data_IF_419588079002
#
_entry.id   IF_419588079002
#
_cell.length_a   1.000
_cell.length_b   1.000
_cell.length_c   1.000
_cell.angle_alpha   90.00
_cell.angle_beta   90.00
_cell.angle_gamma   90.00
#
_symmetry.space_group_name_H-M   'P 1'
#
loop_
_entity.id
_entity.type
_entity.pdbx_description
1 polymer ?
#
# COMPACT_ATOMS: atom_id res chain seq x y z
N UNK A 1 52.46 14.05 51.31
CA UNK A 1 51.28 13.32 50.64
C UNK A 1 49.76 13.78 50.91
N UNK A 2 49.39 14.70 51.60
CA UNK A 2 47.93 15.61 52.08
C UNK A 2 47.62 16.30 50.74
N UNK A 3 48.55 17.16 50.36
CA UNK A 3 48.18 17.85 49.57
C UNK A 3 48.33 17.56 48.21
N UNK A 4 48.58 16.43 47.62
CA UNK A 4 47.70 16.06 46.35
C UNK A 4 47.17 15.34 46.76
N UNK A 5 46.36 14.87 47.42
CA UNK A 5 44.84 14.56 48.00
C UNK A 5 43.71 15.57 47.64
N UNK A 6 44.24 16.39 48.28
CA UNK A 6 43.44 18.02 48.23
C UNK A 6 43.12 18.53 46.37
N UNK A 7 43.97 18.41 45.82
CA UNK A 7 44.85 18.89 44.48
C UNK A 7 43.32 17.47 43.71
N UNK A 8 43.21 16.51 44.28
CA UNK A 8 42.90 15.65 43.31
C UNK A 8 41.30 15.72 43.58
N UNK A 9 40.78 16.38 45.06
CA UNK A 9 39.78 16.37 45.05
C UNK A 9 39.21 17.35 44.70
N UNK A 10 39.75 18.11 44.59
CA UNK A 10 39.63 19.75 43.80
C UNK A 10 39.21 19.93 42.35
N UNK A 11 40.01 18.91 41.69
CA UNK A 11 40.04 18.34 40.55
C UNK A 11 38.10 17.66 40.03
N UNK A 12 38.18 16.73 41.20
CA UNK A 12 37.28 15.94 40.80
C UNK A 12 35.88 16.30 40.80
N UNK A 13 35.90 17.77 41.97
CA UNK A 13 34.43 18.62 42.62
C UNK A 13 34.12 19.64 41.15
N UNK A 14 35.26 19.47 40.11
CA UNK A 14 35.00 20.34 39.16
C UNK A 14 34.90 19.84 37.94
N UNK A 15 35.67 18.52 37.74
CA UNK A 15 35.61 17.49 36.38
C UNK A 15 34.16 17.01 36.67
N UNK A 16 33.98 15.88 37.57
CA UNK A 16 32.55 15.58 37.49
C UNK A 16 31.49 15.99 36.99
N UNK A 17 31.12 17.20 37.65
CA UNK A 17 29.69 17.68 37.35
C UNK A 17 29.33 17.87 35.30
N UNK A 18 31.00 18.38 35.16
CA UNK A 18 31.07 18.79 33.73
C UNK A 18 30.69 17.33 32.90
N UNK A 19 31.21 16.63 33.51
CA UNK A 19 31.32 14.84 32.67
C UNK A 19 29.75 14.55 32.85
N UNK A 20 29.20 14.81 34.02
CA UNK A 20 28.10 14.22 34.22
C UNK A 20 26.72 15.33 33.16
N UNK A 21 27.20 16.32 33.26
CA UNK A 21 26.30 17.04 32.87
C UNK A 21 26.53 16.97 30.80
N UNK A 22 27.46 16.72 30.45
CA UNK A 22 28.02 16.03 28.92
C UNK A 22 27.74 15.03 28.90
N UNK A 23 27.47 13.99 29.17
CA UNK A 23 27.02 12.71 29.01
C UNK A 23 25.25 13.03 28.88
N UNK A 24 24.89 13.44 30.64
CA UNK A 24 23.27 13.42 30.65
C UNK A 24 22.92 14.24 29.27
N UNK A 25 23.45 15.52 28.37
CA UNK A 25 23.02 16.53 27.76
C UNK A 25 23.00 15.08 26.12
N UNK A 26 24.00 14.48 26.55
CA UNK A 26 24.01 13.42 25.02
C UNK A 26 23.03 12.82 24.77
N UNK A 27 22.29 12.31 26.02
CA UNK A 27 21.28 11.47 26.25
C UNK A 27 19.84 12.23 26.02
N UNK A 28 19.95 13.66 26.13
CA UNK A 28 18.99 14.16 25.67
C UNK A 28 18.63 14.23 24.45
N UNK A 29 20.02 14.50 23.61
CA UNK A 29 19.81 14.67 22.50
C UNK A 29 19.17 13.85 21.67
N UNK A 30 19.98 12.62 21.88
CA UNK A 30 19.35 11.30 21.02
C UNK A 30 17.76 11.29 21.03
N UNK A 31 17.31 11.62 21.87
CA UNK A 31 15.96 11.71 22.22
C UNK A 31 14.71 12.60 21.40
N UNK A 32 15.65 14.07 21.30
CA UNK A 32 14.97 15.05 20.32
C UNK A 32 15.21 15.14 18.60
N UNK A 33 16.90 15.04 18.29
CA UNK A 33 16.92 14.51 16.95
C UNK A 33 15.74 13.36 16.58
N UNK A 34 15.15 12.70 16.77
CA UNK A 34 14.50 11.26 17.20
C UNK A 34 12.81 11.60 16.50
N UNK A 35 11.97 12.75 17.60
CA UNK A 35 11.07 13.42 16.86
C UNK A 35 10.27 14.14 15.64
N UNK A 36 11.27 15.06 15.51
CA UNK A 36 11.01 15.54 13.74
C UNK A 36 11.27 14.49 12.86
N UNK A 37 12.49 13.17 12.80
CA UNK A 37 12.50 12.73 11.95
C UNK A 37 11.44 11.38 11.73
N UNK A 38 11.11 11.10 13.38
CA UNK A 38 9.48 10.36 13.33
C UNK A 38 8.35 10.98 12.79
N UNK A 39 8.27 12.27 12.62
CA UNK A 39 7.28 13.21 12.32
C UNK A 39 7.41 13.32 10.94
N UNK A 40 8.64 13.24 10.59
CA UNK A 40 8.38 13.11 8.90
C UNK A 40 8.53 11.80 8.24
N UNK A 41 8.51 10.91 8.78
CA UNK A 41 8.25 9.72 8.60
C UNK A 41 6.65 9.53 8.58
N UNK A 42 6.60 9.99 9.62
CA UNK A 42 4.90 9.64 9.91
C UNK A 42 4.37 10.15 8.71
N UNK A 43 4.43 11.48 8.19
CA UNK A 43 3.53 12.23 7.58
C UNK A 43 3.81 11.59 5.60
N UNK A 44 5.22 11.08 5.39
CA UNK A 44 5.45 10.28 4.22
C UNK A 44 4.39 9.31 4.43
N UNK A 45 4.42 8.33 5.50
CA UNK A 45 3.27 7.30 5.46
C UNK A 45 2.04 7.76 5.12
N UNK A 46 1.44 8.40 5.83
CA UNK A 46 0.03 9.18 5.52
C UNK A 46 -0.39 9.81 4.56
N UNK A 47 0.95 10.92 3.43
CA UNK A 47 0.98 11.14 2.20
C UNK A 47 0.83 9.87 1.28
N UNK A 48 1.59 9.18 1.33
CA UNK A 48 1.46 7.52 0.59
C UNK A 48 -0.01 6.85 0.32
N UNK A 49 0.01 6.83 1.86
CA UNK A 49 -1.42 6.31 1.92
C UNK A 49 -2.63 7.17 1.45
N UNK A 50 -2.88 8.38 1.38
CA UNK A 50 -3.77 9.23 0.69
C UNK A 50 -3.87 9.11 -1.02
N UNK A 51 -2.06 8.73 -1.55
CA UNK A 51 -2.29 8.66 -2.60
C UNK A 51 -2.58 7.26 -3.68
N UNK A 52 -2.13 6.27 -2.78
CA UNK A 52 -3.05 4.73 -2.75
C UNK A 52 -4.69 4.96 -2.76
N UNK A 53 -4.88 5.59 -2.27
CA UNK A 53 -6.33 6.01 -1.62
C UNK A 53 -6.64 6.39 -2.95
N UNK A 54 -6.37 7.86 -3.31
CA UNK A 54 -6.91 8.39 -4.54
C UNK A 54 -6.90 7.64 -6.00
N UNK A 55 -5.80 6.66 -6.06
CA UNK A 55 -5.40 5.86 -7.05
C UNK A 55 -6.61 5.47 -7.29
N UNK A 56 -6.88 4.65 -6.29
CA UNK A 56 -7.76 3.12 -6.38
C UNK A 56 -9.39 4.16 -6.22
N UNK A 57 -9.74 5.26 -6.13
CA UNK A 57 -11.07 5.82 -6.21
C UNK A 57 -10.90 6.62 -7.46
N UNK A 58 -9.83 6.96 -7.76
CA UNK A 58 -10.22 7.38 -9.56
C UNK A 58 -9.99 6.02 -10.03
N UNK A 59 -9.77 5.14 -10.06
CA UNK A 59 -10.50 3.70 -10.46
C UNK A 59 -11.71 3.18 -10.34
N UNK A 60 -12.48 3.37 -9.32
CA UNK A 60 -13.37 3.64 -8.68
C UNK A 60 -14.75 4.66 -9.72
N UNK A 61 -14.08 5.58 -10.17
CA UNK A 61 -14.51 6.89 -11.15
C UNK A 61 -14.85 6.47 -11.67
N UNK A 62 -13.24 5.68 -12.62
CA UNK A 62 -13.80 4.92 -13.87
C UNK A 62 -15.22 3.99 -14.47
N UNK A 63 -14.70 3.12 -13.07
CA UNK A 63 -15.99 2.02 -13.38
C UNK A 63 -17.28 2.91 -13.67
N UNK A 64 -17.51 3.65 -12.66
CA UNK A 64 -19.08 4.40 -12.78
C UNK A 64 -19.01 4.86 -13.82
N UNK A 65 -18.17 5.57 -14.55
CA UNK A 65 -18.16 6.54 -15.75
C UNK A 65 -18.50 4.90 -17.02
N UNK A 66 -17.45 4.27 -16.80
CA UNK A 66 -18.36 2.64 -17.51
C UNK A 66 -19.60 2.10 -17.43
N UNK A 67 -19.78 2.12 -16.29
CA UNK A 67 -21.31 1.58 -16.01
C UNK A 67 -22.61 2.60 -16.56
N UNK A 68 -22.21 3.81 -16.64
CA UNK A 68 -22.99 4.00 -17.45
C UNK A 68 -23.00 4.68 -19.24
N UNK A 69 -22.17 3.50 -19.60
CA UNK A 69 -22.03 3.22 -20.52
C UNK A 69 -23.21 2.65 -21.51
N UNK A 70 -24.31 3.58 -22.58
CA UNK A 70 -24.66 2.83 -23.34
C UNK A 70 -24.86 1.34 -23.98
N UNK A 71 -23.43 1.52 -24.60
CA UNK A 71 -23.32 0.08 -24.83
C UNK A 71 -23.53 -1.18 -24.22
N UNK A 72 -23.13 -0.60 -23.14
CA UNK A 72 -23.29 -2.71 -22.13
C UNK A 72 -25.07 -2.54 -21.96
N UNK A 73 -25.60 -1.27 -21.92
CA UNK A 73 -27.29 -1.06 -21.85
C UNK A 73 -27.74 -2.10 -23.37
N UNK A 74 -27.41 -1.94 -24.32
CA UNK A 74 -27.75 -2.36 -25.59
C UNK A 74 -27.37 -3.62 -26.14
N UNK A 75 -26.21 -4.45 -24.77
CA UNK A 75 -25.60 -5.85 -25.08
C UNK A 75 -24.50 -5.52 -25.95
N UNK A 76 -24.18 -4.71 -26.56
CA UNK A 76 -22.97 -4.06 -27.38
C UNK A 76 -21.73 -4.49 -26.98
N UNK A 77 -21.57 -6.06 -26.28
CA UNK A 77 -20.29 -6.68 -25.57
C UNK A 77 -18.65 -5.88 -26.46
N UNK A 78 -18.67 -6.00 -27.43
CA UNK A 78 -17.49 -6.05 -28.59
C UNK A 78 -16.88 -4.42 -28.40
N UNK A 79 -18.47 -2.92 -28.39
CA UNK A 79 -18.16 -1.93 -27.99
C UNK A 79 -17.74 -1.10 -26.59
N UNK A 80 -18.46 -2.31 -25.64
CA UNK A 80 -18.14 -1.95 -24.26
C UNK A 80 -16.47 -2.57 -23.89
N UNK A 81 -16.35 -3.27 -24.54
CA UNK A 81 -14.87 -4.28 -24.25
C UNK A 81 -13.23 -2.79 -24.55
N UNK A 82 -13.79 -2.51 -26.00
CA UNK A 82 -12.83 -1.57 -26.22
C UNK A 82 -13.13 -0.19 -25.19
N UNK A 83 -14.45 0.24 -24.99
CA UNK A 83 -14.43 1.13 -24.07
C UNK A 83 -13.55 1.33 -22.33
N UNK A 84 -14.19 -0.12 -22.20
CA UNK A 84 -13.32 -0.84 -21.13
C UNK A 84 -12.03 -1.02 -21.00
N UNK A 85 -11.13 -1.26 -22.28
CA UNK A 85 -9.74 -1.26 -22.91
C UNK A 85 -9.13 0.29 -22.51
N UNK A 86 -9.52 1.00 -22.92
CA UNK A 86 -9.36 2.42 -23.19
C UNK A 86 -9.18 3.34 -22.02
N UNK A 87 -10.50 2.77 -21.06
CA UNK A 87 -10.24 3.31 -19.85
C UNK A 87 -9.42 2.94 -18.75
N UNK A 88 -8.81 1.42 -18.54
CA UNK A 88 -8.06 1.18 -18.13
C UNK A 88 -6.85 1.27 -19.14
N UNK A 89 -6.13 2.23 -18.22
CA UNK A 89 -4.77 2.59 -18.78
C UNK A 89 -3.49 2.28 -18.01
N UNK A 90 -2.79 1.41 -18.41
CA UNK A 90 -1.58 0.99 -17.72
C UNK A 90 -0.93 -0.34 -18.02
N UNK A 91 0.51 -1.09 -18.06
CA UNK A 91 0.93 -2.14 -18.36
C UNK A 91 0.51 -3.11 -17.19
N UNK A 92 0.00 -2.74 -16.54
CA UNK A 92 -0.10 -4.09 -14.99
C UNK A 92 -1.30 -3.86 -14.30
N UNK A 93 -3.09 -3.33 -15.32
CA UNK A 93 -4.03 -3.11 -14.67
C UNK A 93 -4.67 -3.89 -15.86
N UNK A 94 -5.82 -4.31 -15.83
CA UNK A 94 -6.83 -5.09 -17.01
C UNK A 94 -8.34 -4.60 -16.22
N UNK A 95 -9.48 -4.38 -17.28
CA UNK A 95 -10.59 -5.01 -16.97
C UNK A 95 -11.24 -6.10 -17.25
N UNK A 96 -12.34 -6.57 -16.20
CA UNK A 96 -13.09 -7.82 -16.40
C UNK A 96 -14.70 -7.26 -15.75
N UNK A 97 -15.55 -8.44 -17.11
CA UNK A 97 -17.01 -8.39 -16.78
C UNK A 97 -17.28 -9.46 -16.34
N UNK A 98 -18.32 -9.27 -15.37
CA UNK A 98 -18.81 -10.96 -15.25
C UNK A 98 -20.42 -10.08 -15.27
N UNK A 99 -21.15 -11.44 -15.34
CA UNK A 99 -22.78 -11.23 -15.82
C UNK A 99 -23.37 -12.36 -14.18
N UNK A 100 -24.65 -11.88 -13.79
CA UNK A 100 -25.51 -12.17 -13.09
C UNK A 100 -25.22 -13.80 -11.96
N UNK A 101 -24.61 -15.09 -13.53
CA UNK A 101 -24.46 -16.11 -12.91
C UNK A 101 -23.11 -16.01 -12.84
N UNK A 102 -22.30 -15.59 -12.54
CA UNK A 102 -21.21 -15.47 -12.17
C UNK A 102 -19.81 -15.76 -13.84
N UNK A 103 -20.32 -15.75 -14.51
CA UNK A 103 -19.73 -16.08 -15.95
C UNK A 103 -18.75 -14.95 -16.22
N UNK A 104 -17.41 -14.99 -16.66
CA UNK A 104 -16.60 -14.32 -17.26
C UNK A 104 -17.10 -13.78 -18.59
N UNK A 105 -17.75 -12.37 -19.16
CA UNK A 105 -17.82 -12.31 -20.38
C UNK A 105 -16.66 -11.50 -21.20
N UNK A 106 -15.73 -10.71 -20.56
CA UNK A 106 -14.62 -10.92 -21.27
C UNK A 106 -13.75 -10.27 -19.78
N UNK A 107 -12.04 -10.42 -20.51
CA UNK A 107 -11.14 -10.21 -19.49
C UNK A 107 -10.18 -9.32 -20.80
N UNK A 108 -9.58 -8.42 -20.86
CA UNK A 108 -8.92 -7.33 -21.31
C UNK A 108 -7.33 -7.74 -21.34
N UNK A 109 -6.89 -8.54 -20.51
CA UNK A 109 -6.00 -9.52 -20.68
C UNK A 109 -5.64 -10.22 -21.48
N UNK A 110 -6.49 -11.24 -21.85
CA UNK A 110 -6.27 -12.81 -22.80
C UNK A 110 -6.99 -11.66 -24.03
N UNK A 111 -5.72 -11.73 -24.87
CA UNK A 111 -5.72 -12.15 -26.06
C UNK A 111 -7.21 -12.62 -26.44
N UNK A 112 -8.00 -11.25 -27.34
CA UNK A 112 -9.54 -11.78 -28.00
C UNK A 112 -9.00 -13.48 -28.71
N UNK A 113 -10.23 -14.52 -27.94
CA UNK A 113 -10.16 -15.88 -28.54
C UNK A 113 -9.19 -17.10 -27.72
N UNK A 114 -8.37 -16.08 -26.50
CA UNK A 114 -7.89 -17.44 -25.29
C UNK A 114 -9.14 -17.46 -24.97
N UNK A 115 -8.99 -18.97 -24.27
CA UNK A 115 -10.42 -19.47 -23.34
C UNK A 115 -10.17 -18.66 -21.79
N UNK A 116 -10.73 -17.90 -21.91
CA UNK A 116 -10.86 -17.49 -20.72
C UNK A 116 -11.73 -18.20 -19.95
N UNK A 117 -11.20 -18.58 -18.68
CA UNK A 117 -11.67 -19.86 -17.67
C UNK A 117 -13.01 -19.34 -17.39
N UNK A 118 -14.78 -20.01 -17.61
CA UNK A 118 -15.32 -19.30 -17.91
C UNK A 118 -15.83 -18.63 -16.18
N UNK A 119 -15.51 -19.19 -15.02
CA UNK A 119 -15.86 -18.50 -13.95
C UNK A 119 -14.78 -17.59 -13.29
N UNK A 120 -15.63 -16.54 -12.59
CA UNK A 120 -15.08 -15.55 -12.06
C UNK A 120 -14.98 -15.82 -11.03
N UNK A 121 -13.56 -15.02 -10.23
CA UNK A 121 -12.88 -15.39 -8.72
C UNK A 121 -14.47 -15.50 -8.18
N UNK A 122 -14.01 -16.05 -6.77
CA UNK A 122 -14.87 -16.26 -5.45
C UNK A 122 -15.38 -15.13 -5.27
N UNK A 123 -14.93 -14.22 -5.02
CA UNK A 123 -14.82 -12.73 -4.03
C UNK A 123 -15.76 -11.89 -4.97
N UNK A 124 -15.39 -11.81 -6.33
CA UNK A 124 -15.95 -10.93 -7.53
C UNK A 124 -17.35 -11.93 -7.08
N UNK A 125 -17.53 -13.34 -6.99
CA UNK A 125 -19.32 -13.73 -6.92
C UNK A 125 -19.89 -13.43 -5.68
N UNK A 126 -19.01 -13.68 -4.62
CA UNK A 126 -19.81 -13.48 -3.16
C UNK A 126 -19.87 -11.40 -3.52
N UNK A 127 -19.17 -10.89 -3.80
CA UNK A 127 -19.96 -9.53 -4.13
C UNK A 127 -21.06 -9.20 -4.95
N UNK A 128 -21.29 -9.96 -6.38
CA UNK A 128 -22.34 -9.67 -6.97
C UNK A 128 -23.61 -10.25 -6.28
N UNK A 129 -23.21 -11.28 -5.48
CA UNK A 129 -24.59 -11.55 -4.40
C UNK A 129 -24.72 -10.95 -2.95
N UNK A 130 -23.66 -10.03 -2.39
CA UNK A 130 -24.16 -9.29 -1.27
C UNK A 130 -23.45 -7.90 -1.40
N UNK A 131 -22.62 -7.64 -2.08
CA UNK A 131 -22.58 -5.97 -2.40
C UNK A 131 -22.72 -5.34 -3.43
N UNK A 132 -24.02 -4.27 -3.05
CA UNK A 132 -24.54 -3.14 -3.71
C UNK A 132 -23.77 -1.83 -3.97
N UNK A 133 -22.20 -1.92 -3.60
CA UNK A 133 -21.49 -0.94 -3.83
C UNK A 133 -19.91 -1.30 -3.93
N UNK A 134 -19.37 -0.15 -4.69
CA UNK A 134 -18.15 -0.31 -5.34
C UNK A 134 -17.30 -1.30 -4.19
N UNK A 135 -15.95 -1.93 -4.04
CA UNK A 135 -15.04 -2.35 -2.87
C UNK A 135 -13.78 -2.57 -4.00
N UNK A 136 -13.48 -3.19 -2.99
CA UNK A 136 -11.39 -3.09 -3.41
C UNK A 136 -11.17 -4.61 -2.09
N UNK A 137 -10.49 -5.48 -3.49
CA UNK A 137 -10.12 -6.75 -2.42
C UNK A 137 -8.79 -6.96 -1.97
N UNK A 138 -8.89 -7.91 -1.20
CA UNK A 138 -7.52 -8.28 -0.89
C UNK A 138 -7.00 -8.50 -1.68
N UNK A 139 -5.22 -8.96 -1.59
CA UNK A 139 -4.57 -9.83 -2.28
C UNK A 139 -5.14 -10.87 -2.70
N UNK A 140 -5.31 -11.07 -3.91
CA UNK A 140 -5.94 -12.51 -4.54
C UNK A 140 -4.81 -13.18 -5.97
N UNK A 141 -4.90 -14.36 -6.08
CA UNK A 141 -4.16 -14.77 -7.40
C UNK A 141 -5.18 -14.66 -8.46
N UNK A 142 -4.77 -14.39 -9.71
CA UNK A 142 -5.20 -13.95 -10.77
C UNK A 142 -5.25 -15.26 -11.56
N UNK A 143 -6.84 -15.62 -11.75
CA UNK A 143 -7.13 -16.65 -12.75
C UNK A 143 -6.44 -17.14 -13.90
N UNK A 144 -6.12 -16.40 -14.51
CA UNK A 144 -5.15 -16.03 -15.99
C UNK A 144 -3.66 -16.46 -15.39
N UNK A 145 -3.44 -15.51 -14.96
CA UNK A 145 -1.78 -15.61 -15.14
C UNK A 145 -1.19 -16.37 -13.57
N UNK A 146 -1.71 -16.73 -12.71
CA UNK A 146 -1.83 -17.16 -11.39
C UNK A 146 -1.06 -16.01 -10.59
N UNK A 147 -0.46 -14.54 -11.19
CA UNK A 147 -0.03 -13.76 -10.38
C UNK A 147 -0.83 -13.45 -9.28
N UNK A 148 -0.19 -13.05 -8.65
CA UNK A 148 -1.32 -12.05 -7.12
C UNK A 148 -1.18 -10.43 -7.89
N UNK A 149 -2.97 -9.93 -7.73
CA UNK A 149 -3.62 -8.98 -7.68
C UNK A 149 -3.69 -8.83 -6.77
N UNK A 150 -4.81 -7.21 -6.80
CA UNK A 150 -5.40 -6.60 -6.38
C UNK A 150 -7.04 -6.15 -7.36
N UNK A 151 -8.32 -6.00 -6.56
CA UNK A 151 -9.31 -5.89 -7.58
C UNK A 151 -10.02 -4.69 -7.14
N UNK A 152 -10.35 -4.06 -8.20
CA UNK A 152 -11.23 -3.17 -7.75
C UNK A 152 -12.99 -3.02 -8.48
N UNK A 153 -13.81 -3.61 -7.49
CA UNK A 153 -14.95 -4.58 -8.14
C UNK A 153 -16.34 -3.50 -8.40
N UNK A 154 -17.47 -3.20 -9.59
CA UNK A 154 -18.41 -2.62 -9.34
C UNK A 154 -19.49 -3.07 -9.73
N UNK A 155 -20.64 -4.02 -8.22
CA UNK A 155 -21.62 -3.97 -9.11
C UNK A 155 -22.81 -2.87 -9.64
N UNK A 156 -23.46 -3.27 -10.66
CA UNK A 156 -23.55 -2.32 -11.35
C UNK A 156 -25.45 -3.17 -11.84
N UNK A 157 -25.81 -2.75 -12.44
CA UNK A 157 -27.47 -2.96 -13.35
C UNK A 157 -27.51 -2.04 -14.99
N UNK A 158 -27.78 -3.31 -15.87
CA UNK A 158 -27.94 -2.39 -17.26
C UNK A 158 -28.46 -3.56 -18.16
N UNK A 159 -29.66 -2.57 -18.73
CA UNK A 159 -30.51 -3.42 -19.91
C UNK A 159 -31.36 -4.51 -18.99
N UNK A 160 -31.71 -4.17 -17.77
CA UNK A 160 -32.14 -5.07 -16.44
C UNK A 160 -31.73 -6.29 -16.18
N UNK A 161 -30.32 -6.32 -16.39
CA UNK A 161 -29.53 -7.73 -15.93
C UNK A 161 -28.35 -6.77 -14.53
N UNK A 162 -28.03 -7.92 -13.72
CA UNK A 162 -26.58 -7.60 -13.12
C UNK A 162 -25.11 -8.34 -13.43
N UNK A 163 -24.89 -7.17 -13.53
CA UNK A 163 -23.43 -7.10 -13.69
C UNK A 163 -22.46 -6.70 -12.60
N UNK A 164 -21.13 -7.30 -13.15
CA UNK A 164 -19.76 -6.76 -11.94
C UNK A 164 -18.70 -6.52 -13.08
N UNK A 165 -18.81 -5.01 -12.96
CA UNK A 165 -17.40 -4.61 -13.84
C UNK A 165 -16.27 -4.30 -12.75
N UNK A 166 -15.20 -4.99 -13.27
CA UNK A 166 -13.72 -5.06 -12.23
C UNK A 166 -12.66 -4.87 -13.08
N UNK A 167 -11.58 -3.58 -12.16
CA UNK A 167 -10.19 -3.50 -12.70
C UNK A 167 -9.55 -4.29 -11.72
N UNK A 168 -8.65 -5.26 -12.37
CA UNK A 168 -7.39 -5.85 -11.85
C UNK A 168 -6.42 -4.74 -11.67
N UNK A 169 -5.64 -4.79 -10.34
CA UNK A 169 -3.78 -4.01 -10.49
C UNK A 169 -2.68 -5.06 -9.95
N UNK A 170 -1.95 -5.23 -10.70
CA UNK A 170 -0.54 -6.26 -10.20
C UNK A 170 -0.01 -5.61 -9.48
N UNK A 171 1.08 -6.09 -9.15
CA UNK A 171 1.88 -5.39 -7.91
C UNK A 171 2.59 -3.98 -8.62
N UNK A 172 3.39 -4.34 -9.70
CA UNK A 172 4.01 -3.40 -10.63
C UNK A 172 3.23 -2.06 -10.61
N UNK A 173 1.59 -1.92 -10.74
CA UNK A 173 0.76 -0.81 -10.89
C UNK A 173 1.28 -0.07 -9.45
N UNK A 174 0.92 -0.61 -8.25
CA UNK A 174 1.28 0.07 -6.87
C UNK A 174 2.97 0.55 -7.00
N UNK A 175 3.52 -0.33 -7.11
CA UNK A 175 4.96 -0.26 -7.39
C UNK A 175 5.54 1.64 -7.90
N UNK A 176 4.93 1.53 -9.21
CA UNK A 176 5.08 3.13 -9.73
C UNK A 176 4.44 4.53 -9.20
N UNK A 177 3.32 4.00 -8.42
CA UNK A 177 3.09 5.08 -8.20
C UNK A 177 3.73 5.05 -6.61
N UNK A 178 4.21 3.99 -5.71
CA UNK A 178 4.78 4.34 -4.65
C UNK A 178 6.42 5.33 -4.86
N UNK A 179 6.93 5.14 -6.61
CA UNK A 179 8.22 5.49 -6.99
C UNK A 179 7.80 6.75 -7.52
N UNK A 180 6.72 7.25 -8.05
CA UNK A 180 6.12 8.23 -8.42
C UNK A 180 5.64 9.25 -7.11
N UNK A 181 5.60 8.72 -5.82
CA UNK A 181 5.40 9.44 -4.43
C UNK A 181 6.61 11.04 -4.25
N UNK A 182 7.41 11.03 -4.80
CA UNK A 182 8.88 11.79 -4.90
C UNK A 182 9.32 11.50 -3.30
N UNK A 183 9.35 10.77 -2.58
CA UNK A 183 10.55 10.16 -1.02
C UNK A 183 11.51 9.99 -1.99
N UNK A 184 13.15 10.42 -1.24
CA UNK A 184 13.56 9.67 -1.05
C UNK A 184 14.10 8.33 -1.92
N UNK A 185 15.50 7.95 -2.59
CA UNK A 185 15.21 6.43 -3.35
C UNK A 185 15.52 5.90 -2.47
N UNK A 186 16.09 5.85 -0.92
CA UNK A 186 16.41 4.95 -0.09
C UNK A 186 15.76 4.86 0.81
N UNK A 187 14.22 5.68 0.62
CA UNK A 187 13.15 5.33 1.76
C UNK A 187 13.00 4.11 1.16
N UNK A 188 11.78 3.43 2.20
CA UNK A 188 11.01 2.03 2.10
C UNK A 188 9.44 2.21 2.21
N UNK A 189 9.00 1.91 1.09
CA UNK A 189 7.48 2.22 1.24
C UNK A 189 6.91 0.91 0.77
N UNK A 190 6.00 0.18 1.36
CA UNK A 190 5.09 -0.92 1.47
C UNK A 190 3.89 -1.02 1.56
N UNK A 191 3.20 -1.50 0.78
CA UNK A 191 1.59 -1.59 0.88
C UNK A 191 0.90 -2.91 1.14
N UNK A 192 0.09 -3.14 2.40
CA UNK A 192 -0.14 -4.50 2.67
C UNK A 192 -1.26 -4.60 3.07
N UNK A 193 -2.31 -5.10 2.44
CA UNK A 193 -3.67 -5.62 2.64
C UNK A 193 -3.96 -5.86 3.76
N UNK A 194 -6.04 -6.08 4.05
CA UNK A 194 -5.78 -6.08 5.53
C UNK A 194 -5.86 -7.12 5.90
N UNK A 195 -5.13 -8.50 5.44
CA UNK A 195 -4.76 -9.78 6.25
C UNK A 195 -3.45 -9.74 6.16
N UNK A 196 -2.52 -8.80 5.95
CA UNK A 196 -1.37 -8.04 6.70
C UNK A 196 -0.12 -8.66 5.27
N UNK A 197 -0.98 -9.23 4.29
CA UNK A 197 0.22 -9.22 3.22
C UNK A 197 0.53 -8.32 2.01
N UNK A 198 1.92 -8.39 1.69
CA UNK A 198 2.30 -7.36 0.48
C UNK A 198 1.87 -7.33 -0.36
N UNK A 199 1.21 -5.99 -0.73
CA UNK A 199 0.66 -6.23 -1.95
C UNK A 199 1.45 -5.45 -2.72
N UNK A 200 2.56 -4.63 -2.64
CA UNK A 200 3.50 -3.80 -3.18
C UNK A 200 4.79 -3.20 -2.07
N UNK A 201 5.86 -2.94 -2.60
CA UNK A 201 7.07 -2.73 -2.31
C UNK A 201 7.56 -1.56 -3.46
N UNK A 202 8.19 -0.29 -3.02
CA UNK A 202 9.00 0.11 -3.94
C UNK A 202 10.40 -0.66 -3.75
N UNK A 203 10.72 -0.78 -3.08
CA UNK A 203 12.36 -1.81 -3.11
C UNK A 203 12.04 -3.01 -3.01
N UNK A 204 13.61 -3.47 -3.47
CA UNK A 204 13.55 -5.49 -3.69
C UNK A 204 12.60 -5.89 -4.24
N UNK A 205 12.44 -6.88 -5.02
CA UNK A 205 12.67 -8.20 -5.94
C UNK A 205 10.76 -8.00 -5.76
N UNK A 206 10.11 -8.02 -6.90
CA UNK A 206 8.78 -8.78 -7.40
C UNK A 206 8.42 -9.79 -5.94
N UNK A 207 9.19 -10.68 -5.97
CA UNK A 207 8.62 -12.12 -5.51
C UNK A 207 8.79 -11.63 -3.96
N UNK A 208 9.00 -10.67 -3.64
CA UNK A 208 8.13 -10.11 -2.06
C UNK A 208 6.59 -10.14 -1.62
N UNK A 209 6.24 -10.02 -3.16
CA UNK A 209 4.44 -9.91 -3.44
C UNK A 209 3.71 -11.02 -2.37
N UNK A 210 3.31 -10.62 -1.41
CA UNK A 210 2.44 -12.38 -0.76
C UNK A 210 3.09 -12.32 0.88
N UNK A 211 4.16 -11.68 0.96
CA UNK A 211 4.84 -11.84 2.10
C UNK A 211 4.11 -11.56 3.37
N UNK A 212 4.03 -11.82 4.34
CA UNK A 212 3.51 -11.77 5.66
C UNK A 212 4.25 -10.09 6.56
N UNK A 213 3.36 -9.46 6.27
CA UNK A 213 3.79 -8.16 7.10
C UNK A 213 4.53 -8.19 8.58
N UNK A 214 5.54 -7.81 9.59
CA UNK A 214 5.93 -8.04 10.18
C UNK A 214 4.75 -8.08 11.72
N UNK A 215 4.98 -8.54 12.54
CA UNK A 215 3.88 -8.91 13.45
C UNK A 215 3.57 -7.32 14.21
N UNK A 216 4.32 -6.66 14.93
CA UNK A 216 4.40 -5.66 15.32
C UNK A 216 2.96 -4.65 14.06
N UNK A 217 3.41 -4.57 12.67
CA UNK A 217 2.28 -3.86 11.85
C UNK A 217 1.44 -4.48 11.95
N UNK A 218 1.15 -5.93 11.62
CA UNK A 218 0.16 -6.49 11.73
C UNK A 218 -0.94 -6.94 12.60
N UNK A 219 -0.48 -6.74 13.68
CA UNK A 219 -1.47 -6.48 15.15
C UNK A 219 -1.94 -5.36 15.69
N UNK A 220 -1.49 -3.98 14.87
CA UNK A 220 -1.63 -2.60 15.37
C UNK A 220 -3.44 -2.70 14.79
N UNK A 221 -3.99 -2.19 15.73
CA UNK A 221 -5.48 -1.87 15.70
C UNK A 221 -5.80 -0.24 15.54
N UNK A 222 -4.75 0.39 15.65
CA UNK A 222 -4.53 1.94 14.97
C UNK A 222 -4.80 2.09 14.29
N UNK A 223 -5.02 3.18 13.85
CA UNK A 223 -4.96 3.55 12.20
C UNK A 223 -3.87 4.39 11.99
N UNK A 224 -2.78 4.78 12.62
CA UNK A 224 -1.27 5.59 12.45
C UNK A 224 -0.61 4.75 13.76
N UNK A 225 0.88 5.05 13.34
CA UNK A 225 1.63 4.73 14.78
C UNK A 225 3.07 4.60 13.66
N UNK A 226 3.74 4.94 14.80
CA UNK A 226 5.01 4.53 14.38
C UNK A 226 5.70 3.24 15.42
N UNK A 227 6.48 2.65 14.52
CA UNK A 227 7.15 0.92 15.04
C UNK A 227 8.22 0.88 15.12
N UNK A 228 8.95 0.89 16.01
CA UNK A 228 10.52 0.34 15.88
C UNK A 228 11.17 -0.97 15.28
N UNK A 229 11.42 -0.87 14.38
CA UNK A 229 11.24 -2.31 13.43
C UNK A 229 12.61 -1.85 12.52
N UNK A 230 13.13 -2.61 12.29
CA UNK A 230 13.93 -2.48 11.00
C UNK A 230 13.95 -2.42 9.50
N UNK A 231 14.31 -1.52 9.08
CA UNK A 231 13.85 -1.81 7.49
C UNK A 231 13.96 -2.88 7.40
N UNK A 232 13.45 -3.22 6.21
CA UNK A 232 13.25 -4.73 5.24
C UNK A 232 15.04 -5.26 4.63
N UNK A 233 15.46 -3.74 4.76
CA UNK A 233 17.17 -3.96 4.07
C UNK A 233 17.65 -4.42 5.25
N UNK A 234 17.40 -4.67 6.22
CA UNK A 234 18.38 -4.95 7.68
C UNK A 234 18.78 -3.64 8.29
N UNK A 235 18.99 -2.37 7.44
CA UNK A 235 19.38 -1.63 8.29
C UNK A 235 18.54 -0.60 9.15
N UNK A 236 19.15 -0.49 10.53
CA UNK A 236 18.49 0.39 11.70
C UNK A 236 17.86 1.82 10.76
N UNK A 237 16.21 1.41 11.26
CA UNK A 237 15.77 2.79 10.72
C UNK A 237 14.28 2.68 11.67
N UNK A 238 13.85 4.00 11.32
CA UNK A 238 12.20 4.54 11.92
C UNK A 238 11.26 4.18 10.50
N UNK A 239 10.65 2.96 10.96
CA UNK A 239 9.18 3.01 10.68
C UNK A 239 7.92 3.38 10.96
N UNK A 240 7.21 4.45 10.36
CA UNK A 240 5.50 4.64 10.62
C UNK A 240 4.76 4.23 9.62
N UNK A 241 3.19 3.29 9.97
CA UNK A 241 2.15 2.76 9.18
C UNK A 241 1.13 3.77 9.00
N UNK A 242 0.11 4.09 8.27
CA UNK A 242 -0.92 5.03 8.09
C UNK A 242 -2.00 4.37 7.29
N UNK A 243 -3.12 3.56 7.79
CA UNK A 243 -4.31 2.83 6.96
C UNK A 243 -4.63 3.98 6.10
N UNK A 244 -4.91 3.46 4.61
CA UNK A 244 -5.53 3.73 3.30
C UNK A 244 -7.06 3.23 3.79
N UNK A 245 -7.70 4.91 3.90
CA UNK A 245 -9.18 4.78 4.34
C UNK A 245 -10.34 4.18 3.53
N UNK A 246 -10.04 3.96 1.98
CA UNK A 246 -10.81 2.96 1.22
C UNK A 246 -11.39 2.11 1.19
N UNK A 247 -9.99 1.04 0.95
CA UNK A 247 -9.73 -0.27 0.79
C UNK A 247 -9.37 -1.02 2.39
N UNK A 248 -8.57 -0.17 3.66
CA UNK A 248 -8.58 -0.26 4.72
C UNK A 248 -6.90 -1.17 5.04
N UNK A 249 -6.49 -0.79 4.24
CA UNK A 249 -5.43 -1.60 4.06
C UNK A 249 -3.94 -0.56 4.50
N UNK A 250 -3.22 -1.36 5.12
CA UNK A 250 -1.91 -0.41 5.30
C UNK A 250 -1.00 0.46 4.79
N UNK A 251 -0.39 1.21 4.57
CA UNK A 251 1.17 1.89 4.42
C UNK A 251 2.00 1.86 5.20
N UNK A 252 2.87 1.07 4.89
CA UNK A 252 4.09 1.09 6.18
C UNK A 252 5.16 2.58 5.17
N UNK A 253 5.95 3.53 5.83
CA UNK A 253 6.87 4.00 5.14
C UNK A 253 7.98 3.85 6.69
N UNK A 254 9.78 3.68 4.97
CA UNK A 254 11.05 3.39 6.42
C UNK A 254 12.09 4.09 6.09
N UNK A 255 12.31 5.54 6.48
CA UNK A 255 13.76 6.27 6.37
C UNK A 255 14.58 5.47 6.88
N UNK A 256 16.25 5.58 6.69
CA UNK A 256 17.11 4.88 7.35
C UNK A 256 17.72 5.74 8.08
N UNK A 257 18.27 5.94 9.12
CA UNK A 257 18.30 6.50 10.49
C UNK A 257 19.01 7.56 9.73
N UNK A 258 20.47 7.20 8.74
CA UNK A 258 21.58 8.13 7.73
C UNK A 258 21.10 9.18 7.23
N UNK A 259 19.49 9.06 6.49
CA UNK A 259 18.80 10.34 5.85
C UNK A 259 18.12 10.58 6.69
N UNK A 260 18.02 10.74 7.72
CA UNK A 260 16.89 12.10 8.51
C UNK A 260 17.99 12.58 9.80
N UNK A 261 19.54 12.56 9.42
CA UNK A 261 20.15 13.44 10.00
C UNK A 261 20.47 14.91 8.86
N UNK A 262 20.29 15.81 9.20
CA UNK A 262 21.13 16.78 8.12
C UNK A 262 22.06 17.55 8.10
#
# INVERSE_FOLDING_TARGET
>A
MQIRAYLYLMAAAILVPVILFAGFSLRLIEGRESELARTQVAKAAQRAALLVDADLAATQAALRALAGSPSLARGELDAFYREAQAAVGGPDAWAILIDENGRLLFDTTASKGSPATDEAPPVYLSALLGAQRPFVTDLIPSQVSGRLMTGVGMPLRAGGRQYLLGVGHGADHFRQLLLGAGLPQDWQLDIYDRKGKLVASNLGPAALVGQDAPPELSTAETADGILALPLRSGVAGTVAFSRVPGPGWKLAAGAPAAALVP
#
